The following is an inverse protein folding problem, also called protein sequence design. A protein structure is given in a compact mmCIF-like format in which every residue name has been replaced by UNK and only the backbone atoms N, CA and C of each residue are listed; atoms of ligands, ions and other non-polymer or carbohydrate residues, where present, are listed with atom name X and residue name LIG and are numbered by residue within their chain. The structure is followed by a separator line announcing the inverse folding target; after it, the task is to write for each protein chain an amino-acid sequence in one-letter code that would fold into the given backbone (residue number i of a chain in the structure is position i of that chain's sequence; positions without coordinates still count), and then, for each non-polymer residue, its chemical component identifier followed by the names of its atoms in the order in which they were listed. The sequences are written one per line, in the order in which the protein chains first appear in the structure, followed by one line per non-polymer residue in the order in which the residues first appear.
data_IF_733730947384
#
_entry.id   IF_733730947384
#
_cell.length_a   1.000
_cell.length_b   1.000
_cell.length_c   1.000
_cell.angle_alpha   90.00
_cell.angle_beta   90.00
_cell.angle_gamma   90.00
#
_symmetry.space_group_name_H-M   'P 1'
#
loop_
_entity.id
_entity.type
_entity.pdbx_description
1 polymer ?
#
# COMPACT_ATOMS: atom_id res chain seq x y z
N UNK A 1 -5.59 21.98 5.13
CA UNK A 1 -6.27 23.56 4.17
C UNK A 1 -4.50 23.92 3.18
N UNK A 2 -4.06 23.04 3.31
CA UNK A 2 -2.70 23.26 2.28
C UNK A 2 -1.41 24.06 2.24
N UNK A 3 -1.94 25.09 3.47
CA UNK A 3 -1.06 25.94 3.64
C UNK A 3 0.29 25.48 4.91
N UNK A 4 -0.68 24.67 5.47
CA UNK A 4 0.18 23.95 6.23
C UNK A 4 0.64 22.85 6.40
N UNK A 5 1.55 22.10 6.55
CA UNK A 5 2.18 20.80 7.12
C UNK A 5 2.73 20.52 8.40
N UNK A 6 2.11 19.53 8.64
CA UNK A 6 2.45 18.78 10.09
C UNK A 6 4.14 17.96 9.61
N UNK A 7 4.96 18.19 10.27
CA UNK A 7 6.16 16.98 9.89
C UNK A 7 6.35 16.89 11.65
N UNK A 8 5.99 17.10 12.61
CA UNK A 8 5.95 16.75 13.69
C UNK A 8 4.95 16.93 14.85
N UNK A 9 5.02 16.27 15.87
CA UNK A 9 4.71 16.23 16.68
C UNK A 9 4.98 16.03 18.06
N UNK A 10 4.75 17.06 19.50
CA UNK A 10 5.29 17.26 20.42
C UNK A 10 4.33 16.27 22.05
N UNK A 11 4.53 15.09 22.51
CA UNK A 11 3.08 15.20 23.28
C UNK A 11 3.67 15.10 25.01
N UNK A 12 3.00 15.92 25.57
CA UNK A 12 3.32 16.32 27.10
C UNK A 12 2.98 15.31 27.76
N UNK A 13 3.79 14.56 28.65
CA UNK A 13 3.02 13.52 29.43
C UNK A 13 3.62 13.82 31.19
N UNK A 14 2.20 14.23 31.59
CA UNK A 14 2.56 14.60 33.34
C UNK A 14 1.95 13.51 33.93
N UNK A 15 0.74 12.47 33.28
CA UNK A 15 0.24 11.45 34.34
C UNK A 15 0.78 10.00 33.97
N UNK A 16 0.57 8.85 34.47
CA UNK A 16 0.47 7.54 34.24
C UNK A 16 -0.61 6.81 34.92
N UNK A 17 -1.39 6.06 34.01
CA UNK A 17 -2.26 5.11 34.07
C UNK A 17 -2.09 4.13 35.40
N UNK A 18 -2.57 3.90 36.74
CA UNK A 18 -2.70 2.64 37.41
C UNK A 18 -4.09 2.13 37.09
N UNK A 19 -3.82 1.29 38.25
CA UNK A 19 -5.35 0.65 38.83
C UNK A 19 -6.09 0.95 39.03
N UNK A 20 -6.17 1.75 39.81
CA UNK A 20 -6.77 3.06 40.73
C UNK A 20 -7.34 4.41 40.25
N UNK A 21 -6.63 4.67 38.76
CA UNK A 21 -6.88 5.96 37.94
C UNK A 21 -5.64 6.38 37.54
N UNK A 22 -5.61 7.71 37.32
CA UNK A 22 -4.27 8.79 36.71
C UNK A 22 -3.31 8.99 37.88
N UNK A 23 -2.22 8.83 38.05
CA UNK A 23 -1.31 9.68 39.10
C UNK A 23 -0.41 10.55 38.35
N UNK A 24 -0.27 11.37 39.00
CA UNK A 24 1.21 12.10 38.26
C UNK A 24 2.58 11.72 38.44
N UNK A 25 3.34 12.23 37.14
CA UNK A 25 4.69 11.14 36.76
C UNK A 25 5.31 12.45 37.98
N UNK A 26 6.47 11.58 38.81
CA UNK A 26 7.66 12.20 39.36
C UNK A 26 8.27 12.92 38.22
N UNK A 27 8.96 12.59 37.37
CA UNK A 27 8.97 13.41 36.37
C UNK A 27 8.70 13.45 35.28
N UNK A 28 8.10 14.77 34.68
CA UNK A 28 7.08 15.09 33.21
C UNK A 28 8.32 14.96 32.59
N UNK A 29 7.45 14.09 31.05
CA UNK A 29 8.46 13.42 29.88
C UNK A 29 7.47 14.26 28.79
N UNK A 30 8.67 14.62 27.49
CA UNK A 30 7.89 15.05 26.25
C UNK A 30 7.84 14.09 25.69
N UNK A 31 7.27 13.17 24.97
CA UNK A 31 7.45 12.77 23.64
C UNK A 31 7.71 13.11 22.09
N UNK A 32 8.06 13.02 21.58
CA UNK A 32 8.80 13.81 20.21
C UNK A 32 8.12 12.89 18.79
N UNK A 33 7.40 13.07 17.95
CA UNK A 33 7.82 12.16 16.68
C UNK A 33 7.53 13.27 15.87
N UNK A 34 8.29 12.56 14.42
CA UNK A 34 8.86 13.38 13.24
C UNK A 34 8.74 12.53 11.97
N UNK A 35 7.23 13.03 11.37
CA UNK A 35 7.39 12.23 9.50
C UNK A 35 8.80 12.60 9.06
N UNK A 36 9.85 11.28 9.20
CA UNK A 36 10.61 11.32 8.22
C UNK A 36 10.76 11.91 6.58
N UNK A 37 9.50 11.64 5.83
CA UNK A 37 9.01 11.50 4.65
C UNK A 37 8.81 13.24 4.32
N UNK A 38 7.90 13.54 5.45
CA UNK A 38 7.56 14.68 5.38
C UNK A 38 8.68 16.25 5.68
N UNK A 39 9.53 15.63 6.44
CA UNK A 39 10.54 16.31 7.30
C UNK A 39 11.76 16.49 5.87
N UNK A 40 12.11 15.52 4.99
CA UNK A 40 12.61 15.50 4.08
C UNK A 40 12.34 16.19 2.62
N UNK A 41 11.12 15.86 2.55
CA UNK A 41 10.15 17.12 1.37
C UNK A 41 10.41 18.30 1.61
N UNK A 42 10.38 18.77 2.86
CA UNK A 42 10.13 19.95 3.36
C UNK A 42 11.59 20.65 3.56
N UNK A 43 12.38 20.41 4.04
CA UNK A 43 13.82 19.98 3.90
C UNK A 43 14.28 20.45 2.37
N UNK A 44 14.23 19.60 1.63
CA UNK A 44 14.69 19.51 0.10
C UNK A 44 13.57 20.94 -0.79
N UNK A 45 12.43 21.73 0.02
CA UNK A 45 11.35 22.14 -0.27
C UNK A 45 10.45 22.11 -1.40
N UNK A 46 10.04 20.58 -1.81
CA UNK A 46 9.70 19.81 -2.18
C UNK A 46 7.75 19.80 -1.33
N UNK A 47 6.92 20.22 -1.90
CA UNK A 47 5.65 20.10 -1.75
C UNK A 47 4.84 18.49 -1.96
N UNK A 48 5.72 17.68 -2.36
CA UNK A 48 5.24 15.93 -2.68
C UNK A 48 6.20 15.69 -1.77
N UNK A 49 6.18 14.25 -1.10
CA UNK A 49 6.91 13.66 -0.51
C UNK A 49 7.52 12.54 -1.61
N UNK A 50 5.90 12.32 -2.32
CA UNK A 50 6.72 11.30 -3.53
C UNK A 50 7.70 11.36 -4.42
N UNK A 51 8.09 12.76 -4.75
CA UNK A 51 9.64 13.86 -5.28
C UNK A 51 10.27 13.17 -4.67
N UNK A 52 10.81 12.79 -3.33
CA UNK A 52 12.20 12.98 -2.61
C UNK A 52 12.57 11.38 -2.43
N UNK A 53 13.55 11.35 -2.61
CA UNK A 53 14.73 10.03 -2.85
C UNK A 53 14.56 8.62 -2.13
N UNK A 54 13.94 9.06 -1.12
CA UNK A 54 12.74 7.83 -0.84
C UNK A 54 11.62 7.01 -1.86
N UNK A 55 11.28 7.90 -2.62
CA UNK A 55 10.05 7.51 -3.78
C UNK A 55 10.15 7.55 -4.65
N UNK A 56 11.30 8.02 -5.25
CA UNK A 56 11.59 9.01 -6.29
C UNK A 56 12.05 7.31 -7.98
N UNK A 57 12.62 6.54 -7.31
CA UNK A 57 13.51 5.60 -7.97
C UNK A 57 12.49 4.63 -7.91
N UNK A 58 11.23 4.32 -7.40
CA UNK A 58 9.63 3.29 -7.06
C UNK A 58 9.22 4.26 -8.25
N UNK A 59 8.95 5.07 -8.05
CA UNK A 59 8.09 6.08 -8.99
C UNK A 59 8.45 6.38 -10.36
N UNK A 60 9.94 6.25 -10.74
CA UNK A 60 10.59 5.76 -11.92
C UNK A 60 10.33 4.97 -12.52
N UNK A 61 10.65 3.41 -11.52
CA UNK A 61 10.36 2.40 -12.20
C UNK A 61 8.74 1.81 -12.56
N UNK A 62 7.73 2.57 -11.76
CA UNK A 62 6.35 2.74 -12.15
C UNK A 62 6.11 3.47 -13.48
N UNK A 63 6.48 4.84 -13.53
CA UNK A 63 6.73 4.92 -14.85
C UNK A 63 7.10 4.71 -16.13
N UNK A 64 8.09 3.95 -15.99
CA UNK A 64 8.76 2.97 -16.89
C UNK A 64 7.86 2.04 -17.70
N UNK A 65 7.73 0.88 -16.92
CA UNK A 65 6.64 -0.20 -16.53
C UNK A 65 4.96 0.40 -17.41
N UNK A 66 4.30 1.01 -16.69
CA UNK A 66 3.03 1.75 -17.20
C UNK A 66 2.96 2.71 -18.45
N UNK A 67 4.14 3.50 -19.16
CA UNK A 67 4.37 4.26 -19.77
C UNK A 67 3.96 5.62 -19.08
N UNK A 68 3.36 5.95 -18.15
CA UNK A 68 2.58 6.94 -17.65
C UNK A 68 3.10 7.71 -17.02
N UNK A 69 3.03 9.22 -16.88
CA UNK A 69 3.99 10.25 -16.24
C UNK A 69 3.18 10.22 -15.15
N UNK A 70 4.14 10.37 -14.32
CA UNK A 70 3.72 10.82 -12.21
C UNK A 70 2.87 12.29 -12.27
N UNK A 71 3.88 13.07 -13.14
CA UNK A 71 3.39 14.55 -13.09
C UNK A 71 1.87 14.66 -13.66
N UNK A 72 1.63 13.79 -14.78
CA UNK A 72 0.00 13.96 -15.27
C UNK A 72 -1.17 14.23 -14.52
N UNK A 73 -0.91 13.89 -13.29
CA UNK A 73 -1.61 13.80 -11.87
C UNK A 73 -2.83 12.78 -12.12
N UNK A 74 -3.92 12.92 -11.87
CA UNK A 74 -4.68 12.21 -11.57
C UNK A 74 -4.92 10.90 -11.04
N UNK A 75 -5.52 9.93 -12.03
CA UNK A 75 -5.24 8.35 -11.44
C UNK A 75 -4.07 7.85 -11.84
N UNK A 76 -3.16 8.01 -12.21
CA UNK A 76 -1.95 7.78 -12.33
C UNK A 76 -1.01 7.82 -11.55
N UNK A 77 -0.74 9.17 -11.02
CA UNK A 77 -0.04 10.21 -9.78
C UNK A 77 -1.16 8.79 -8.72
N UNK A 78 -1.84 9.05 -8.68
CA UNK A 78 -2.52 8.60 -7.49
C UNK A 78 -2.50 6.78 -7.21
N UNK A 79 -2.38 6.25 -8.78
CA UNK A 79 -2.09 4.50 -8.72
C UNK A 79 -0.60 4.42 -7.98
N UNK A 80 -0.05 5.01 -8.51
CA UNK A 80 1.77 5.35 -8.60
C UNK A 80 1.96 4.87 -7.46
N UNK A 81 1.40 6.25 -6.43
CA UNK A 81 1.68 6.46 -4.97
C UNK A 81 0.80 5.19 -3.89
N UNK A 82 -0.03 4.62 -4.12
CA UNK A 82 -0.28 3.38 -3.57
C UNK A 82 0.52 2.32 -3.78
N UNK A 83 1.18 1.94 -4.83
CA UNK A 83 1.36 1.12 -5.30
C UNK A 83 3.01 1.25 -4.73
N UNK A 84 3.51 2.61 -4.88
CA UNK A 84 5.02 2.58 -3.60
C UNK A 84 4.74 2.37 -2.47
N UNK A 85 4.02 3.20 -1.68
CA UNK A 85 3.89 3.59 -0.28
C UNK A 85 3.36 1.87 0.43
N UNK A 86 2.60 1.21 -0.45
CA UNK A 86 2.03 -0.17 0.15
C UNK A 86 3.16 -1.00 0.05
N UNK A 87 3.84 -1.45 -1.61
CA UNK A 87 4.96 -1.99 -1.31
C UNK A 87 6.00 -1.48 -0.75
N UNK A 88 6.56 -0.72 -0.40
CA UNK A 88 7.29 -0.09 0.86
C UNK A 88 6.99 -0.81 2.38
N UNK A 89 5.80 -0.60 2.65
CA UNK A 89 5.43 -0.73 3.87
C UNK A 89 5.16 -2.70 3.71
N UNK A 90 4.55 -3.10 3.00
CA UNK A 90 5.27 -4.65 2.81
C UNK A 90 6.84 -5.06 2.76
N UNK A 91 7.54 -4.50 2.21
CA UNK A 91 9.08 -4.73 2.16
C UNK A 91 9.75 -4.48 3.77
N UNK A 92 8.96 -3.59 4.28
CA UNK A 92 9.66 -3.63 5.85
C UNK A 92 8.83 -4.40 6.88
N UNK A 93 7.83 -4.66 6.49
CA UNK A 93 6.70 -5.83 7.46
C UNK A 93 7.39 -6.82 7.53
N UNK A 94 7.71 -7.58 6.01
CA UNK A 94 8.20 -8.54 5.71
C UNK A 94 9.38 -8.83 6.33
N UNK A 95 10.13 -8.34 5.52
CA UNK A 95 11.78 -8.25 5.91
C UNK A 95 12.11 -7.62 7.32
N UNK A 96 11.72 -7.31 8.43
CA UNK A 96 11.83 -7.36 9.70
C UNK A 96 12.45 -8.33 10.81
N UNK A 97 12.92 -8.00 11.41
CA UNK A 97 13.41 -8.93 12.46
C UNK A 97 12.31 -9.89 13.29
N UNK A 98 11.06 -9.34 13.31
CA UNK A 98 10.35 -10.51 13.72
C UNK A 98 9.02 -10.54 12.75
N UNK A 99 9.58 -10.27 11.63
CA UNK A 99 8.79 -10.53 10.22
C UNK A 99 7.10 -10.60 10.24
N UNK A 100 6.06 -10.07 9.63
CA UNK A 100 4.63 -9.95 9.15
C UNK A 100 4.07 -10.37 8.43
N UNK A 101 3.85 -11.62 8.45
CA UNK A 101 3.17 -12.35 7.02
C UNK A 101 1.79 -11.91 6.63
N UNK A 102 1.30 -11.62 5.16
CA UNK A 102 0.15 -11.59 4.93
C UNK A 102 -0.82 -12.35 5.79
N UNK A 103 -1.80 -12.59 6.54
CA UNK A 103 -3.00 -13.53 7.13
C UNK A 103 -4.48 -13.04 7.41
N UNK A 104 -5.75 -13.46 7.73
CA UNK A 104 -6.90 -13.31 8.64
C UNK A 104 -6.98 -12.40 9.15
N UNK A 105 -6.09 -12.28 9.92
CA UNK A 105 -6.45 -11.44 11.16
C UNK A 105 -5.00 -10.66 11.57
N UNK A 106 -5.40 -9.71 12.58
CA UNK A 106 -4.28 -8.89 13.54
C UNK A 106 -3.21 -8.04 12.43
N UNK A 107 -2.40 -7.64 12.56
CA UNK A 107 -1.31 -6.95 11.79
C UNK A 107 -1.22 -7.56 10.27
N UNK A 108 -1.12 -8.54 10.03
CA UNK A 108 -1.03 -9.37 8.61
C UNK A 108 -2.14 -9.46 8.43
N UNK A 109 -3.36 -9.28 8.82
CA UNK A 109 -4.91 -8.98 7.68
C UNK A 109 -4.44 -7.36 7.36
N UNK A 110 -4.05 -6.46 8.11
CA UNK A 110 -3.94 -4.54 7.30
C UNK A 110 -2.99 -5.22 6.24
N UNK A 111 -1.41 -5.99 6.45
CA UNK A 111 -0.45 -5.80 5.82
C UNK A 111 -0.98 -6.46 4.29
N UNK A 112 -1.97 -7.63 4.62
CA UNK A 112 -2.75 -8.16 3.42
C UNK A 112 -3.61 -7.20 2.54
N UNK A 113 -4.22 -6.15 2.89
CA UNK A 113 -5.51 -5.46 2.75
C UNK A 113 -4.25 -4.34 1.64
N UNK A 114 -3.47 -4.08 2.52
CA UNK A 114 -2.20 -3.00 1.85
C UNK A 114 -1.53 -3.96 0.37
N UNK A 115 -1.43 -4.81 0.17
CA UNK A 115 -0.83 -5.68 -0.62
C UNK A 115 -1.98 -5.53 -1.75
N UNK A 116 -3.05 -6.60 -1.47
CA UNK A 116 -3.98 -6.57 -2.52
C UNK A 116 -4.84 -5.24 -3.01
N UNK A 117 -4.50 -3.54 -2.70
CA UNK A 117 -4.87 -2.80 -2.97
C UNK A 117 -3.36 -2.28 -4.16
N UNK A 118 -2.68 -2.46 -3.28
CA UNK A 118 -1.24 -2.23 -4.18
C UNK A 118 -1.02 -3.37 -5.96
N UNK A 119 -1.70 -4.50 -6.02
CA UNK A 119 -1.82 -5.36 -7.03
C UNK A 119 -3.05 -4.84 -7.93
N UNK A 120 -4.21 -3.89 -6.91
CA UNK A 120 -5.39 -4.02 -8.13
C UNK A 120 -5.11 -2.49 -8.39
N UNK A 121 -4.08 -1.75 -8.49
CA UNK A 121 -3.96 0.11 -8.53
C UNK A 121 -2.84 -0.79 -9.62
N UNK A 122 -1.90 -1.83 -9.81
CA UNK A 122 -1.12 -2.16 -10.78
C UNK A 122 -1.80 -2.25 -11.89
N UNK A 123 -2.79 -3.44 -12.13
CA UNK A 123 -4.07 -3.88 -13.06
C UNK A 123 -4.64 -2.42 -13.26
N UNK A 124 -5.02 -1.35 -12.48
CA UNK A 124 -5.94 0.04 -12.79
C UNK A 124 -4.45 0.53 -13.57
N UNK A 125 -3.47 0.84 -13.30
CA UNK A 125 -2.26 1.61 -14.16
C UNK A 125 -2.15 0.58 -15.86
N UNK A 126 -2.67 -0.40 -15.78
CA UNK A 126 -2.37 -1.34 -16.88
C UNK A 126 -1.12 -2.02 -17.21
N UNK A 127 -0.76 -2.56 -15.76
CA UNK A 127 0.46 -3.61 -15.89
C UNK A 127 -0.36 -4.55 -15.14
N UNK A 128 0.65 -6.04 -14.66
CA UNK A 128 0.27 -7.16 -13.85
C UNK A 128 0.64 -6.80 -12.81
N UNK A 129 -0.10 -7.09 -11.76
CA UNK A 129 0.08 -7.09 -10.54
C UNK A 129 1.72 -7.37 -9.60
N UNK A 130 2.34 -8.61 -10.78
CA UNK A 130 3.90 -9.17 -10.40
C UNK A 130 4.50 -7.39 -10.58
N UNK A 131 4.34 -6.35 -11.30
CA UNK A 131 5.75 -5.27 -11.08
C UNK A 131 5.38 -4.57 -9.59
N UNK A 132 4.77 -5.09 -8.45
CA UNK A 132 4.81 -5.10 -7.13
C UNK A 132 6.10 -5.33 -6.57
N UNK A 133 6.56 -6.79 -6.93
CA UNK A 133 8.30 -7.38 -7.32
C UNK A 133 9.19 -6.33 -7.56
N UNK A 134 9.08 -5.76 -9.30
CA UNK A 134 10.16 -4.54 -9.55
C UNK A 134 10.11 -3.22 -8.04
N UNK A 135 8.70 -3.09 -7.89
CA UNK A 135 9.17 -1.98 -6.70
C UNK A 135 9.47 -2.09 -5.68
N UNK A 136 9.30 -3.61 -5.32
CA UNK A 136 10.11 -3.87 -3.66
C UNK A 136 11.50 -4.17 -4.03
N UNK A 137 11.79 -4.77 -5.19
CA UNK A 137 13.85 -4.44 -5.41
C UNK A 137 14.00 -3.29 -5.24
N UNK A 138 13.88 -2.01 -5.95
CA UNK A 138 13.95 -0.92 -6.19
C UNK A 138 13.93 -0.44 -4.40
N UNK A 139 13.41 -0.92 -3.80
CA UNK A 139 13.35 -0.73 -1.83
C UNK A 139 14.35 -1.29 -1.29
N UNK A 140 14.42 -2.39 -1.49
CA UNK A 140 15.63 -3.11 -1.21
C UNK A 140 17.04 -2.73 -1.31
N UNK A 141 17.08 -2.74 -2.22
CA UNK A 141 18.55 -2.79 -3.18
C UNK A 141 18.69 -1.05 -3.26
N UNK A 142 18.21 -0.21 -3.77
CA UNK A 142 18.62 1.28 -3.55
C UNK A 142 18.57 2.07 -2.37
N UNK A 143 17.14 2.09 -2.00
CA UNK A 143 16.23 2.86 -0.97
C UNK A 143 17.08 2.34 0.39
N UNK A 144 16.44 1.26 0.57
CA UNK A 144 16.80 0.53 2.27
C UNK A 144 18.28 -0.17 2.71
N UNK A 145 19.14 -0.73 1.44
CA UNK A 145 20.23 -0.64 1.55
C UNK A 145 21.40 -1.31 2.63
N UNK A 146 21.68 0.53 2.57
CA UNK A 146 22.37 0.87 4.06
C UNK A 146 22.06 0.68 4.96
N UNK A 147 20.75 1.22 5.00
CA UNK A 147 20.15 2.01 6.60
C UNK A 147 19.77 0.29 7.10
N UNK A 148 18.98 -0.34 6.23
CA UNK A 148 18.34 -1.89 6.52
C UNK A 148 18.98 -3.19 6.36
N UNK A 149 20.21 -2.98 6.25
CA UNK A 149 21.23 -4.63 5.83
C UNK A 149 20.18 -5.87 5.59
N UNK A 150 19.11 -6.12 7.06
CA UNK A 150 18.60 -7.19 6.95
C UNK A 150 17.72 -7.55 5.77
N UNK A 151 17.46 -6.20 5.00
CA UNK A 151 16.32 -6.15 4.09
C UNK A 151 17.47 -7.07 2.77
N UNK A 152 18.86 -6.34 2.09
CA UNK A 152 18.88 -7.16 1.02
C UNK A 152 19.30 -8.77 1.77
N UNK A 153 19.90 -8.70 3.07
CA UNK A 153 19.63 -10.65 3.47
C UNK A 153 18.90 -10.97 3.22
N UNK A 154 17.38 -11.00 3.21
CA UNK A 154 15.93 -11.54 3.19
C UNK A 154 15.32 -11.56 1.46
N UNK A 155 15.90 -10.44 0.91
CA UNK A 155 15.16 -10.23 -0.36
C UNK A 155 14.50 -11.42 -0.83
N UNK A 156 15.19 -12.73 -1.10
CA UNK A 156 14.60 -13.73 -1.66
C UNK A 156 13.40 -13.94 -0.85
N UNK A 157 13.24 -14.20 0.38
CA UNK A 157 12.08 -14.30 1.28
C UNK A 157 10.96 -13.11 0.59
N UNK A 158 11.42 -12.02 0.94
CA UNK A 158 10.52 -10.89 0.84
C UNK A 158 9.65 -11.31 -0.42
N UNK A 159 10.58 -11.29 -1.82
CA UNK A 159 9.81 -11.33 -2.50
C UNK A 159 9.29 -12.32 -3.07
N UNK A 160 9.47 -13.86 -2.19
CA UNK A 160 8.98 -15.07 -2.30
C UNK A 160 7.20 -14.54 -1.76
N UNK A 161 7.56 -14.17 -0.60
CA UNK A 161 6.28 -13.86 0.05
C UNK A 161 4.81 -12.84 -0.81
N UNK A 162 5.99 -11.69 -1.09
CA UNK A 162 4.86 -10.67 -1.69
C UNK A 162 4.03 -11.51 -3.23
N UNK A 163 5.32 -12.46 -3.88
CA UNK A 163 4.41 -12.98 -5.02
C UNK A 163 3.70 -14.06 -4.72
N UNK A 164 3.91 -14.98 -3.76
CA UNK A 164 2.50 -15.68 -3.08
C UNK A 164 0.99 -15.31 -2.64
N UNK A 165 1.05 -13.97 -2.03
CA UNK A 165 -0.15 -12.96 -2.01
C UNK A 165 -0.49 -12.51 -3.11
N UNK A 166 0.24 -12.11 -4.18
CA UNK A 166 0.19 -11.66 -5.67
C UNK A 166 -0.96 -12.88 -6.03
N UNK A 167 -0.25 -14.53 -6.39
CA UNK A 167 -0.71 -15.20 -6.77
C UNK A 167 -2.18 -15.87 -6.25
N UNK A 168 -2.12 -15.78 -4.80
CA UNK A 168 -3.46 -15.64 -4.23
C UNK A 168 -4.29 -15.05 -4.21
N UNK A 169 -4.34 -14.07 -4.83
CA UNK A 169 -4.91 -13.06 -4.67
C UNK A 169 -6.00 -12.60 -6.43
N UNK A 170 -4.61 -13.05 -7.30
CA UNK A 170 -5.09 -13.32 -8.26
C UNK A 170 -6.16 -14.88 -9.06
N UNK A 171 -5.78 -15.53 -8.33
CA UNK A 171 -6.67 -16.55 -8.49
C UNK A 171 -7.96 -16.43 -7.50
N UNK A 172 -7.83 -15.92 -6.76
CA UNK A 172 -9.36 -14.90 -6.39
C UNK A 172 -10.15 -14.21 -6.80
N UNK A 173 -9.58 -13.75 -7.46
CA UNK A 173 -10.12 -12.35 -8.37
C UNK A 173 -10.70 -12.81 -10.06
N UNK A 174 -9.91 -14.13 -10.19
CA UNK A 174 -10.57 -14.80 -11.71
C UNK A 174 -11.27 -15.63 -11.30
N UNK A 175 -11.55 -16.30 -10.15
CA UNK A 175 -12.57 -17.09 -9.60
C UNK A 175 -13.99 -16.19 -9.91
N UNK A 176 -13.79 -15.26 -9.10
CA UNK A 176 -14.87 -14.20 -8.49
C UNK A 176 -15.70 -13.84 -9.93
N UNK A 177 -14.42 -13.40 -10.98
CA UNK A 177 -14.83 -12.61 -12.30
C UNK A 177 -15.83 -13.97 -13.10
N UNK A 178 -15.06 -14.66 -12.91
CA UNK A 178 -15.93 -16.16 -13.74
C UNK A 178 -17.39 -16.18 -13.18
N UNK A 179 -17.80 -16.02 -11.81
CA UNK A 179 -18.66 -16.56 -10.96
C UNK A 179 -20.06 -15.56 -11.48
N UNK A 180 -19.18 -14.41 -11.32
CA UNK A 180 -19.80 -12.63 -11.89
C UNK A 180 -20.29 -12.88 -13.15
N UNK A 181 -19.74 -13.16 -14.10
CA UNK A 181 -20.19 -13.31 -15.39
C UNK A 181 -21.01 -14.30 -15.91
N UNK A 182 -21.03 -15.43 -15.18
CA UNK A 182 -21.72 -17.17 -15.23
C UNK A 182 -23.32 -16.00 -14.34
N UNK A 183 -23.27 -15.28 -13.19
CA UNK A 183 -24.64 -14.22 -13.07
C UNK A 183 -25.01 -13.27 -13.64
N UNK A 184 -24.48 -12.79 -14.36
CA UNK A 184 -24.80 -11.25 -15.09
C UNK A 184 -25.43 -12.27 -16.62
N UNK A 185 -24.66 -13.81 -16.85
CA UNK A 185 -25.02 -14.46 -18.39
C UNK A 185 -26.33 -14.81 -17.77
N UNK A 186 -26.76 -14.87 -16.68
CA UNK A 186 -28.37 -15.78 -16.08
C UNK A 186 -28.57 -14.98 -15.95
N UNK A 187 -28.91 -13.59 -15.70
CA UNK A 187 -29.70 -12.64 -15.21
C UNK A 187 -30.35 -12.06 -16.67
N UNK A 188 -29.13 -12.19 -17.85
CA UNK A 188 -29.35 -11.33 -19.18
C UNK A 188 -30.69 -12.56 -19.54
N UNK A 189 -29.96 -13.66 -19.42
CA UNK A 189 -31.47 -14.69 -20.36
C UNK A 189 -32.80 -14.93 -19.60
N UNK A 190 -32.18 -14.41 -18.43
CA UNK A 190 -34.09 -14.48 -17.50
C UNK A 190 -34.86 -13.04 -18.03
N UNK A 191 -34.10 -12.56 -18.12
CA UNK A 191 -34.57 -10.73 -18.39
C UNK A 191 -35.06 -11.37 -19.92
N UNK A 192 -34.57 -11.39 -20.97
CA UNK A 192 -34.92 -12.13 -22.24
C UNK A 192 -36.33 -12.70 -22.42
N UNK A 193 -36.02 -14.00 -21.30
CA UNK A 193 -37.03 -14.64 -21.25
C UNK A 193 -38.77 -14.16 -21.14
N UNK A 194 -38.27 -13.64 -20.08
CA UNK A 194 -39.52 -12.27 -19.46
C UNK A 194 -39.79 -11.85 -20.54
N UNK A 195 -38.94 -10.54 -20.69
CA UNK A 195 -39.38 -10.03 -21.53
C UNK A 195 -40.60 -10.45 -23.20
N UNK A 196 -39.74 -11.81 -23.45
CA UNK A 196 -40.73 -12.20 -24.73
C UNK A 196 -42.09 -12.91 -24.37
N UNK A 197 -42.39 -13.12 -22.88
CA UNK A 197 -43.48 -13.28 -22.67
C UNK A 197 -44.31 -12.55 -22.08
N UNK A 198 -43.89 -11.48 -21.69
CA UNK A 198 -44.68 -10.29 -21.34
C UNK A 198 -43.66 -9.07 -21.74
N UNK A 199 -44.67 -8.36 -23.20
CA UNK A 199 -44.00 -7.09 -23.59
C UNK A 199 -44.02 -5.67 -22.64
N UNK A 200 -44.43 -5.76 -21.47
CA UNK A 200 -44.62 -5.18 -20.65
C UNK A 200 -43.45 -4.69 -19.46
N UNK A 201 -42.53 -6.09 -19.58
CA UNK A 201 -41.83 -6.44 -18.33
C UNK A 201 -40.24 -5.85 -18.94
N UNK A 202 -39.95 -4.17 -18.26
CA UNK A 202 -39.14 -3.44 -18.44
C UNK A 202 -38.45 -3.24 -17.28
#
# INVERSE_FOLDING_TARGET
CGRYVEIGNDVYMQYKKTADGYVPLENKNVDTGFGLDRMLAFLNGLTDGYKTDLFAGAIAYLEGVTGKRYDDGGEAQKGMRIVADHTRTAVMLIGDVNGILPSNTGAGYILRRLMRRAIRWCRKLGVDGKEMLGVAKVFIEEVYNEAYPLLPEKEEYILTEIGREIERFESTLEKGMKEFEKTLSGIARKNEFMAKQDPAYV
#
